data_IF_265640650532
#
_entry.id   IF_265640650532
#
_cell.length_a   1.000
_cell.length_b   1.000
_cell.length_c   1.000
_cell.angle_alpha   90.00
_cell.angle_beta   90.00
_cell.angle_gamma   90.00
#
_symmetry.space_group_name_H-M   'P 1'
#
loop_
_entity.id
_entity.type
_entity.pdbx_description
1 polymer ?
#
# COMPACT_ATOMS: atom_id res chain seq x y z
N UNK A 1 17.05 -16.87 -31.65
CA UNK A 1 16.22 -16.01 -30.73
C UNK A 1 16.62 -16.82 -29.56
N UNK A 2 17.38 -16.54 -28.43
CA UNK A 2 17.17 -16.81 -27.30
C UNK A 2 16.16 -15.89 -26.27
N UNK A 3 15.23 -16.87 -25.63
CA UNK A 3 14.42 -15.88 -24.91
C UNK A 3 14.53 -16.43 -23.18
N UNK A 4 14.57 -15.04 -22.64
CA UNK A 4 14.71 -14.92 -21.42
C UNK A 4 13.78 -14.59 -20.58
N UNK A 5 13.12 -15.45 -19.67
CA UNK A 5 12.23 -15.15 -18.34
C UNK A 5 12.36 -14.27 -17.75
N UNK A 6 11.46 -13.02 -17.32
CA UNK A 6 11.45 -12.33 -16.15
C UNK A 6 10.54 -12.64 -15.55
N UNK A 7 10.53 -12.95 -14.28
CA UNK A 7 9.59 -12.57 -13.72
C UNK A 7 9.83 -11.85 -12.10
N UNK A 8 8.47 -10.82 -12.21
CA UNK A 8 8.25 -10.02 -10.67
C UNK A 8 7.36 -10.55 -10.01
N UNK A 9 7.64 -10.28 -8.60
CA UNK A 9 6.55 -10.18 -7.76
C UNK A 9 6.07 -9.30 -7.13
N UNK A 10 4.63 -9.12 -6.77
CA UNK A 10 4.13 -7.93 -6.26
C UNK A 10 3.69 -8.38 -4.86
N UNK A 11 3.38 -8.26 -3.71
CA UNK A 11 3.07 -8.88 -2.55
C UNK A 11 2.36 -7.71 -1.95
N UNK A 12 1.28 -7.51 -1.43
CA UNK A 12 -0.16 -7.24 -0.71
C UNK A 12 0.39 -7.49 0.60
N UNK A 13 -0.05 -6.77 1.64
CA UNK A 13 -0.15 -6.80 3.08
C UNK A 13 -0.73 -5.51 4.17
N UNK A 14 -1.87 -6.43 4.05
CA UNK A 14 -3.03 -5.57 4.60
C UNK A 14 -2.62 -5.30 6.33
N UNK A 15 -2.62 -3.73 6.71
CA UNK A 15 -2.14 -3.48 7.63
C UNK A 15 -3.37 -3.33 8.80
N UNK A 16 -2.98 -4.38 10.06
CA UNK A 16 -4.11 -3.67 11.00
C UNK A 16 -3.94 -2.41 11.65
N UNK A 17 -5.02 -1.65 11.87
CA UNK A 17 -4.99 -0.66 12.27
C UNK A 17 -6.42 0.03 12.43
N UNK A 18 -6.70 0.94 13.64
CA UNK A 18 -7.95 0.40 13.33
C UNK A 18 -8.85 1.61 12.98
N UNK A 19 -8.18 2.45 11.79
CA UNK A 19 -8.76 3.12 10.76
C UNK A 19 -8.12 3.13 9.74
N UNK A 20 -9.29 3.40 8.59
CA UNK A 20 -8.29 3.11 7.54
C UNK A 20 -7.08 4.25 7.24
N UNK A 21 -6.30 3.57 6.26
CA UNK A 21 -5.42 4.76 5.83
C UNK A 21 -5.42 6.23 5.46
N UNK A 22 -6.45 6.58 4.65
CA UNK A 22 -6.36 7.97 4.82
C UNK A 22 -7.72 8.53 5.07
N UNK A 23 -8.80 7.52 5.70
CA UNK A 23 -9.73 8.32 6.43
C UNK A 23 -9.50 7.92 8.14
N UNK A 24 -10.83 8.50 8.68
CA UNK A 24 -11.15 8.41 10.31
C UNK A 24 -11.71 7.15 10.25
N UNK A 25 -12.30 6.64 9.53
CA UNK A 25 -13.38 5.78 9.22
C UNK A 25 -12.39 4.06 9.99
N UNK A 26 -13.58 3.12 11.03
CA UNK A 26 -13.29 2.22 10.75
C UNK A 26 -13.18 1.19 10.07
N UNK A 27 -11.73 0.52 10.17
CA UNK A 27 -10.90 -0.05 9.46
C UNK A 27 -11.44 -1.97 10.02
N UNK A 28 -12.16 -2.10 10.63
CA UNK A 28 -12.88 -3.76 11.18
C UNK A 28 -13.66 -4.48 10.28
N UNK A 29 -13.72 -5.45 10.21
CA UNK A 29 -14.46 -6.46 9.21
C UNK A 29 -15.63 -6.10 9.42
N UNK A 30 -16.66 -5.75 8.43
CA UNK A 30 -18.17 -5.84 8.48
C UNK A 30 -18.68 -6.36 7.74
N UNK A 31 -20.15 -7.10 7.96
CA UNK A 31 -20.84 -7.78 6.58
C UNK A 31 -22.17 -6.56 6.56
N UNK A 32 -22.36 -5.54 6.62
CA UNK A 32 -23.03 -4.67 6.59
C UNK A 32 -22.66 -3.36 5.72
N UNK A 33 -22.98 -3.03 4.07
CA UNK A 33 -22.31 -2.39 3.30
C UNK A 33 -22.43 -1.33 3.67
N UNK A 34 -21.34 -0.75 3.51
CA UNK A 34 -21.57 1.26 3.61
C UNK A 34 -21.36 1.68 5.16
N UNK A 35 -21.08 0.91 5.80
CA UNK A 35 -21.38 1.43 7.20
C UNK A 35 -19.84 1.77 8.03
N UNK A 36 -18.73 1.98 7.29
CA UNK A 36 -17.21 1.61 7.50
C UNK A 36 -16.59 2.86 6.58
N UNK A 37 -17.42 3.65 6.28
CA UNK A 37 -17.39 4.96 5.35
C UNK A 37 -17.54 6.26 5.89
N UNK A 38 -16.51 7.71 5.63
CA UNK A 38 -16.76 8.81 5.77
C UNK A 38 -17.39 9.58 4.77
N UNK A 39 -17.15 10.40 4.56
CA UNK A 39 -17.03 11.68 3.65
C UNK A 39 -15.71 12.11 2.80
N UNK A 40 -14.70 11.62 3.17
CA UNK A 40 -13.90 11.19 2.32
C UNK A 40 -13.91 10.37 1.40
N UNK A 41 -13.84 8.87 1.84
CA UNK A 41 -14.44 7.60 1.60
C UNK A 41 -15.45 8.06 0.27
N UNK A 42 -16.13 8.79 0.52
CA UNK A 42 -17.35 8.96 -0.47
C UNK A 42 -16.80 10.15 -1.19
N UNK A 43 -15.89 10.88 -1.30
CA UNK A 43 -15.31 11.88 -2.33
C UNK A 43 -15.72 13.33 -2.11
N UNK A 44 -16.43 13.39 -0.82
CA UNK A 44 -17.47 14.63 -1.04
C UNK A 44 -16.76 16.00 -1.31
N UNK A 45 -17.06 17.14 -1.60
CA UNK A 45 -16.18 17.66 -2.29
C UNK A 45 -15.61 19.05 -1.07
N UNK A 46 -14.32 19.72 -1.48
CA UNK A 46 -13.56 20.01 -0.29
C UNK A 46 -13.24 19.13 0.78
N UNK A 47 -13.05 17.61 0.51
CA UNK A 47 -12.75 16.83 1.64
C UNK A 47 -11.22 16.34 0.95
N UNK A 48 -10.22 16.13 2.09
CA UNK A 48 -8.44 15.65 1.70
C UNK A 48 -8.42 14.79 2.57
N UNK A 49 -7.58 13.53 2.28
CA UNK A 49 -7.09 12.69 2.51
C UNK A 49 -6.18 12.04 3.50
N UNK A 50 -5.78 11.99 4.90
CA UNK A 50 -5.22 12.42 5.91
C UNK A 50 -4.42 10.81 6.02
N UNK A 51 -3.49 10.81 6.15
CA UNK A 51 -2.67 9.33 6.35
C UNK A 51 -2.43 9.42 7.71
N UNK A 52 -2.87 7.73 7.79
CA UNK A 52 -2.68 7.53 9.45
C UNK A 52 -1.81 7.10 9.97
N UNK A 53 -1.03 7.55 10.52
CA UNK A 53 0.56 7.64 11.55
C UNK A 53 0.48 6.15 11.79
N UNK A 54 -0.31 5.47 12.71
CA UNK A 54 -0.11 3.97 12.82
C UNK A 54 0.52 3.21 11.43
N UNK A 55 -0.19 3.39 10.56
CA UNK A 55 -0.27 2.86 9.43
C UNK A 55 1.55 3.19 8.88
N UNK A 56 2.09 4.62 8.82
CA UNK A 56 3.20 4.76 8.33
C UNK A 56 3.97 4.64 8.76
N UNK A 57 3.73 4.02 10.51
CA UNK A 57 4.69 3.92 11.52
C UNK A 57 5.08 1.99 10.75
N UNK A 58 3.78 1.49 10.71
CA UNK A 58 4.28 0.02 10.39
C UNK A 58 5.01 -0.17 9.02
N UNK A 59 4.66 0.60 8.05
CA UNK A 59 5.47 1.02 6.58
C UNK A 59 6.75 0.74 6.90
N UNK A 60 7.31 1.94 7.22
CA UNK A 60 8.64 2.21 8.10
C UNK A 60 9.31 1.55 8.58
N UNK A 61 8.45 0.84 9.65
CA UNK A 61 9.09 -0.49 10.25
C UNK A 61 9.36 -1.61 9.12
N UNK A 62 8.46 -2.31 8.53
CA UNK A 62 8.58 -3.11 7.50
C UNK A 62 9.91 -2.62 6.31
N UNK A 63 9.81 -1.54 5.97
CA UNK A 63 10.89 -0.89 5.06
C UNK A 63 12.32 -1.10 5.35
N UNK A 64 12.77 -0.96 7.41
CA UNK A 64 13.72 -1.33 8.02
C UNK A 64 14.14 -2.71 8.14
N UNK A 65 12.74 -3.27 8.52
CA UNK A 65 13.22 -4.69 8.23
C UNK A 65 13.78 -5.63 7.11
N UNK A 66 13.43 -5.18 6.04
CA UNK A 66 13.83 -5.38 4.82
C UNK A 66 14.59 -4.89 4.67
N UNK A 67 15.52 -3.96 4.77
CA UNK A 67 17.17 -3.72 4.84
C UNK A 67 17.01 -2.59 3.88
N UNK A 68 15.93 -1.93 3.56
CA UNK A 68 15.63 -0.84 2.40
C UNK A 68 16.26 0.18 3.07
N UNK A 69 16.02 0.60 1.52
CA UNK A 69 16.93 2.34 2.24
C UNK A 69 15.35 3.67 2.09
N UNK A 70 15.50 4.26 3.06
CA UNK A 70 14.56 4.87 3.59
C UNK A 70 14.77 6.16 3.02
N UNK A 71 14.14 7.20 2.95
CA UNK A 71 14.46 8.37 2.70
C UNK A 71 14.10 9.46 3.91
N UNK A 72 14.71 10.67 3.51
CA UNK A 72 13.81 11.80 4.75
C UNK A 72 12.56 12.35 4.11
N UNK A 73 12.20 11.98 3.54
CA UNK A 73 10.72 12.45 2.54
C UNK A 73 10.24 11.75 1.52
N UNK A 74 8.64 11.56 2.37
CA UNK A 74 7.59 10.49 1.25
C UNK A 74 7.12 11.22 0.80
N UNK A 75 6.65 10.72 -0.39
CA UNK A 75 5.67 11.45 -1.39
C UNK A 75 4.20 10.01 -1.67
N UNK A 76 3.38 10.68 -1.57
CA UNK A 76 1.77 10.02 -1.99
C UNK A 76 1.68 10.72 -3.58
N UNK A 77 1.06 9.98 -3.77
CA UNK A 77 0.94 9.83 -5.39
C UNK A 77 -0.48 9.53 -5.95
N UNK A 78 -1.41 10.05 -7.04
CA UNK A 78 -2.50 9.90 -7.02
C UNK A 78 -2.50 8.86 -8.82
N UNK A 79 -3.32 7.61 -8.71
CA UNK A 79 -3.31 6.79 -9.64
C UNK A 79 -4.62 7.04 -9.85
N UNK A 80 -5.08 7.61 -11.06
CA UNK A 80 -6.27 7.79 -11.49
C UNK A 80 -6.82 6.73 -12.28
N UNK A 81 -7.81 6.48 -12.20
CA UNK A 81 -8.62 5.38 -12.75
C UNK A 81 -10.10 5.32 -12.48
N UNK A 82 -10.83 5.06 -13.50
CA UNK A 82 -12.32 4.83 -12.65
C UNK A 82 -12.72 3.84 -12.74
N UNK A 83 -13.55 3.05 -11.61
CA UNK A 83 -14.17 2.00 -11.25
C UNK A 83 -14.84 1.83 -10.43
N UNK A 84 -16.13 0.91 -9.97
CA UNK A 84 -17.17 1.33 -9.39
C UNK A 84 -17.05 1.81 -7.53
N UNK A 85 -16.21 1.27 -7.37
CA UNK A 85 -15.94 0.77 -5.99
C UNK A 85 -14.76 1.52 -5.63
N UNK A 86 -14.17 3.04 -6.27
CA UNK A 86 -13.42 4.08 -5.87
C UNK A 86 -14.20 5.28 -6.81
N UNK A 87 -14.84 6.10 -5.81
CA UNK A 87 -15.58 6.99 -6.01
C UNK A 87 -15.38 8.19 -5.77
N UNK A 88 -13.35 8.24 -5.55
CA UNK A 88 -12.80 9.78 -5.78
C UNK A 88 -12.38 9.64 -7.10
N UNK A 89 -12.37 8.34 -8.13
CA UNK A 89 -11.62 8.23 -9.50
C UNK A 89 -9.97 8.23 -9.03
N UNK A 90 -9.30 8.15 -8.47
CA UNK A 90 -8.56 7.76 -8.02
C UNK A 90 -7.54 7.13 -6.75
N UNK A 91 -6.87 6.24 -6.62
CA UNK A 91 -6.10 5.32 -5.47
C UNK A 91 -5.10 6.22 -5.10
N UNK A 92 -4.91 6.27 -3.70
CA UNK A 92 -3.64 6.87 -3.10
C UNK A 92 -2.60 5.95 -2.87
N UNK A 93 -1.58 6.17 -3.73
CA UNK A 93 -0.18 5.48 -3.58
C UNK A 93 1.19 5.84 -3.88
N UNK A 94 2.62 5.46 -3.80
CA UNK A 94 3.33 6.06 -3.69
C UNK A 94 4.39 5.12 -5.07
N UNK A 95 4.53 6.53 -5.96
CA UNK A 95 5.38 6.16 -7.12
C UNK A 95 6.94 7.08 -7.27
N UNK A 96 6.58 8.02 -6.71
CA UNK A 96 7.95 8.67 -6.56
C UNK A 96 9.04 8.75 -5.82
N UNK A 97 8.70 8.85 -3.96
CA UNK A 97 9.07 8.85 -3.23
C UNK A 97 8.22 7.58 -2.04
N UNK A 98 8.52 6.39 -2.70
CA UNK A 98 8.15 5.19 -1.61
C UNK A 98 8.96 5.35 -0.18
N UNK A 99 8.41 4.22 0.41
CA UNK A 99 8.74 3.96 2.13
C UNK A 99 10.25 3.59 1.74
N UNK A 100 10.54 2.66 0.90
CA UNK A 100 11.26 1.98 0.52
C UNK A 100 12.30 1.53 -0.25
N UNK A 101 13.46 1.87 -0.50
CA UNK A 101 13.68 1.40 -1.87
C UNK A 101 15.15 0.21 -1.75
N UNK A 102 15.48 -0.42 -2.86
CA UNK A 102 16.80 -0.91 -2.64
C UNK A 102 17.22 -1.74 -1.55
N UNK A 103 15.83 -2.68 -1.23
CA UNK A 103 15.80 -3.12 -0.24
C UNK A 103 15.96 -5.17 -0.19
N UNK A 104 16.40 -5.54 0.84
CA UNK A 104 16.67 -7.21 0.54
C UNK A 104 15.92 -8.39 1.18
N UNK A 105 15.86 -9.40 1.70
CA UNK A 105 16.25 -10.53 2.31
C UNK A 105 16.96 -11.81 1.71
N UNK A 106 17.66 -12.18 2.46
CA UNK A 106 18.18 -13.51 2.15
C UNK A 106 17.22 -14.76 2.81
N UNK A 107 17.31 -15.64 2.32
CA UNK A 107 16.38 -17.19 1.73
C UNK A 107 17.30 -17.85 1.70
N UNK A 108 16.83 -19.22 2.58
CA UNK A 108 17.87 -20.42 2.32
C UNK A 108 16.60 -21.23 1.12
N UNK A 109 17.62 -21.68 0.10
CA UNK A 109 16.87 -22.34 -0.89
C UNK A 109 18.13 -23.50 -1.07
N UNK A 110 17.05 -24.84 -0.82
CA UNK A 110 18.03 -25.98 -1.38
C UNK A 110 19.51 -26.28 -0.04
N UNK A 111 19.81 -25.72 1.00
CA UNK A 111 21.02 -25.40 1.51
C UNK A 111 21.87 -24.63 1.27
N UNK A 112 21.39 -23.36 0.43
CA UNK A 112 22.18 -22.58 0.16
C UNK A 112 21.16 -21.11 0.09
N UNK A 113 22.05 -20.02 0.63
CA UNK A 113 21.42 -18.86 0.98
C UNK A 113 21.36 -17.96 -0.67
N UNK A 114 20.35 -17.62 -0.68
CA UNK A 114 20.00 -16.91 -1.66
C UNK A 114 19.25 -15.35 -1.62
N UNK A 115 20.16 -14.22 -1.62
CA UNK A 115 19.53 -12.84 -1.66
C UNK A 115 18.21 -12.30 -2.77
N UNK A 116 16.85 -12.55 -2.37
CA UNK A 116 15.96 -11.65 -3.20
C UNK A 116 15.74 -9.92 -3.16
N UNK A 117 16.40 -9.81 -4.05
CA UNK A 117 15.97 -7.90 -3.85
C UNK A 117 14.89 -7.37 -3.99
N UNK A 118 14.42 -6.29 -3.20
CA UNK A 118 13.09 -5.30 -3.05
C UNK A 118 13.38 -4.51 -3.40
N UNK A 119 12.91 -4.00 -4.79
CA UNK A 119 12.84 -3.21 -5.64
C UNK A 119 12.36 -1.85 -5.02
N UNK A 120 10.79 -1.69 -4.19
CA UNK A 120 10.45 -0.81 -3.43
C UNK A 120 9.12 -1.30 -2.63
N UNK A 121 9.22 -0.36 -1.23
CA UNK A 121 7.91 -0.88 -0.73
C UNK A 121 7.32 0.65 -0.50
N UNK A 122 5.87 0.71 -0.82
CA UNK A 122 5.19 1.43 -0.94
C UNK A 122 3.82 1.66 -0.26
N UNK A 123 3.21 2.35 0.72
CA UNK A 123 2.13 1.83 1.08
C UNK A 123 0.81 2.77 -0.11
N UNK A 124 -0.10 2.18 0.26
CA UNK A 124 -1.05 2.36 -0.67
C UNK A 124 -2.74 2.65 0.07
N UNK A 125 -3.57 3.16 -0.50
CA UNK A 125 -4.65 2.91 -0.16
C UNK A 125 -5.16 1.68 -0.96
N UNK A 126 -5.93 1.22 0.12
CA UNK A 126 -7.18 -0.31 -0.18
C UNK A 126 -8.17 0.09 -0.43
N UNK A 127 -8.44 -0.19 -2.17
CA UNK A 127 -9.83 0.08 -2.55
C UNK A 127 -10.51 -0.76 -1.73
N UNK A 128 -12.25 -0.05 -1.58
CA UNK A 128 -13.26 -1.07 -1.53
C UNK A 128 -13.27 -2.17 -2.42
N UNK A 129 -14.12 -3.42 -2.25
CA UNK A 129 -14.68 -4.18 -2.76
C UNK A 129 -16.11 -4.35 -3.12
N UNK A 130 -16.43 -4.60 -4.51
CA UNK A 130 -17.63 -4.54 -4.54
C UNK A 130 -18.33 -5.92 -4.73
N UNK A 131 -19.51 -6.52 -3.25
CA UNK A 131 -20.06 -7.51 -4.03
C UNK A 131 -20.83 -7.64 -4.96
N UNK A 132 -20.91 -8.77 -5.29
CA UNK A 132 -21.40 -9.45 -6.55
C UNK A 132 -22.34 -9.75 -5.98
#
# INVERSE_FOLDING_TARGET
MKLEPTIGLEIHCELNTKSKMFSGSNNFYTTIPNTNISVIDLAFPGTLPRPNIEGVRKCLKLALALNSEVPDEVLFDRKNYYYPDLPKGYQITQMTKPFGKNGYIDIEVNGSNKRCFIHQIHLEEDSASMTH
#
